data_IF_265404904895
#
_entry.id   IF_265404904895
#
_cell.length_a   1.000
_cell.length_b   1.000
_cell.length_c   1.000
_cell.angle_alpha   90.00
_cell.angle_beta   90.00
_cell.angle_gamma   90.00
#
_symmetry.space_group_name_H-M   'P 1'
#
loop_
_entity.id
_entity.type
_entity.pdbx_description
1 polymer ?
#
# COMPACT_ATOMS: atom_id res chain seq x y z
N UNK A 1 18.30 31.37 -2.85
CA UNK A 1 17.47 32.54 -2.65
C UNK A 1 16.03 31.35 -2.57
N UNK A 2 15.61 31.18 -3.91
CA UNK A 2 14.69 29.89 -3.85
C UNK A 2 14.48 28.86 -2.89
N UNK A 3 15.46 28.04 -2.32
CA UNK A 3 16.23 27.25 -1.07
C UNK A 3 15.47 27.69 -0.26
N UNK A 4 16.01 29.13 0.22
CA UNK A 4 15.93 29.65 1.30
C UNK A 4 14.39 29.83 1.85
N UNK A 5 13.72 30.35 0.68
CA UNK A 5 12.57 30.80 1.15
C UNK A 5 11.54 29.72 0.90
N UNK A 6 11.73 28.44 0.38
CA UNK A 6 11.20 27.13 0.62
C UNK A 6 11.01 26.45 1.80
N UNK A 7 12.82 26.81 2.53
CA UNK A 7 12.75 26.64 3.84
C UNK A 7 12.23 27.04 4.91
N UNK A 8 12.12 28.53 4.82
CA UNK A 8 10.95 29.44 5.29
C UNK A 8 9.78 28.80 5.66
N UNK A 9 9.34 28.91 4.20
CA UNK A 9 7.41 28.51 4.37
C UNK A 9 6.91 26.77 4.93
N UNK A 10 8.37 26.19 4.71
CA UNK A 10 7.74 24.88 5.47
C UNK A 10 8.02 24.66 6.57
N UNK A 11 8.97 25.72 7.53
CA UNK A 11 9.02 26.31 8.64
C UNK A 11 7.72 26.46 9.53
N UNK A 12 7.20 27.43 8.67
CA UNK A 12 6.20 28.19 9.17
C UNK A 12 5.01 27.55 9.14
N UNK A 13 4.96 26.29 8.00
CA UNK A 13 3.77 25.50 7.80
C UNK A 13 3.75 24.31 8.89
N UNK A 14 4.72 23.77 8.93
CA UNK A 14 4.95 22.91 10.45
C UNK A 14 4.71 23.66 11.57
N UNK A 15 5.05 24.35 11.95
CA UNK A 15 4.69 25.39 12.95
C UNK A 15 3.10 25.56 13.31
N UNK A 16 2.52 26.08 12.14
CA UNK A 16 1.10 26.42 11.98
C UNK A 16 0.09 24.81 12.49
N UNK A 17 1.02 24.02 11.64
CA UNK A 17 0.11 22.17 11.74
C UNK A 17 0.24 21.86 13.34
N UNK A 18 1.59 21.99 14.05
CA UNK A 18 1.84 21.87 15.31
C UNK A 18 0.47 22.61 16.20
N UNK A 19 0.22 23.80 15.64
CA UNK A 19 -0.71 24.78 16.35
C UNK A 19 -2.10 24.33 16.41
N UNK A 20 -2.68 23.99 15.16
CA UNK A 20 -3.67 23.49 14.67
C UNK A 20 -3.92 22.16 15.20
N UNK A 21 -2.79 20.76 15.68
CA UNK A 21 -3.04 20.15 16.52
C UNK A 21 -3.13 19.91 17.97
N UNK A 22 -2.30 20.87 18.31
CA UNK A 22 -2.95 21.33 19.73
C UNK A 22 -4.33 21.86 20.23
N UNK A 23 -4.64 22.82 19.17
CA UNK A 23 -6.13 23.35 18.89
C UNK A 23 -6.99 22.12 19.01
N UNK A 24 -6.81 21.15 18.01
CA UNK A 24 -8.22 20.07 17.70
C UNK A 24 -7.87 19.31 18.82
N UNK A 25 -6.59 18.80 19.72
CA UNK A 25 -6.76 18.17 20.92
C UNK A 25 -7.17 18.82 22.08
N UNK A 26 -6.83 19.57 22.10
CA UNK A 26 -7.95 20.81 23.51
C UNK A 26 -9.51 20.56 23.11
N UNK A 27 -9.94 20.71 21.77
CA UNK A 27 -11.72 20.73 21.39
C UNK A 27 -11.87 19.49 22.05
N UNK A 28 -11.12 18.06 21.28
CA UNK A 28 -11.50 17.16 21.42
C UNK A 28 -11.05 16.37 23.36
N UNK A 29 -11.01 17.18 24.25
CA UNK A 29 -10.51 16.74 25.06
C UNK A 29 -11.69 15.67 25.83
N UNK A 30 -12.55 15.81 25.83
CA UNK A 30 -14.03 15.30 26.17
C UNK A 30 -14.19 13.89 25.73
N UNK A 31 -13.76 13.68 24.45
CA UNK A 31 -13.52 12.45 23.56
C UNK A 31 -12.65 11.52 23.82
N UNK A 32 -11.26 12.44 23.81
CA UNK A 32 -10.19 11.73 24.58
C UNK A 32 -10.22 11.48 25.79
N UNK A 33 -11.01 11.82 26.74
CA UNK A 33 -11.15 11.25 28.02
C UNK A 33 -12.17 10.02 28.07
N UNK A 34 -12.79 9.99 27.00
CA UNK A 34 -14.23 9.15 27.35
C UNK A 34 -13.31 7.71 26.65
N UNK A 35 -12.49 7.78 25.44
CA UNK A 35 -11.84 6.96 24.86
C UNK A 35 -10.52 6.53 25.53
N UNK A 36 -9.91 7.19 26.38
CA UNK A 36 -9.15 6.94 27.31
C UNK A 36 -9.74 5.57 28.45
N UNK A 37 -10.79 5.91 28.47
CA UNK A 37 -11.12 4.83 29.59
C UNK A 37 -11.86 3.88 29.21
N UNK A 38 -12.22 3.84 27.64
CA UNK A 38 -12.22 2.73 26.86
C UNK A 38 -11.56 1.78 27.02
N UNK A 39 -9.99 2.59 26.24
CA UNK A 39 -8.49 1.93 26.02
C UNK A 39 -8.38 0.76 27.13
N UNK A 40 -8.01 1.85 28.50
CA UNK A 40 -8.13 0.78 29.48
C UNK A 40 -8.81 -0.01 30.56
N UNK A 41 -9.90 -0.08 29.81
CA UNK A 41 -10.74 -1.11 30.50
C UNK A 41 -10.43 -2.75 29.06
N UNK A 42 -10.06 -2.25 28.33
CA UNK A 42 -9.20 -3.49 27.54
C UNK A 42 -7.55 -3.63 27.73
N UNK A 43 -7.23 -2.97 28.75
CA UNK A 43 -5.81 -3.49 28.81
C UNK A 43 -4.57 -2.14 27.86
N UNK A 44 -5.48 -1.34 27.64
CA UNK A 44 -4.49 -0.65 27.16
C UNK A 44 -4.22 0.77 27.68
N UNK A 45 -3.11 1.33 28.39
CA UNK A 45 -3.13 2.50 29.13
C UNK A 45 -2.60 3.65 28.49
N UNK A 46 -3.14 5.06 27.82
CA UNK A 46 -2.76 5.75 27.13
C UNK A 46 -2.28 6.99 27.99
N UNK A 47 -1.07 7.96 27.55
CA UNK A 47 -1.00 9.07 28.01
C UNK A 47 -1.47 10.49 27.16
N UNK A 48 -0.94 11.78 27.41
CA UNK A 48 -1.68 12.85 26.35
C UNK A 48 -0.75 12.59 25.30
N UNK A 49 0.53 11.94 25.20
CA UNK A 49 1.29 11.77 24.03
C UNK A 49 0.89 10.30 22.94
N UNK A 50 -0.02 10.14 23.43
CA UNK A 50 -0.75 8.69 22.90
C UNK A 50 -1.42 9.42 21.46
N UNK A 51 -1.97 10.79 21.95
CA UNK A 51 -3.03 11.46 20.78
C UNK A 51 -2.13 12.11 19.87
N UNK A 52 -2.99 12.21 18.86
CA UNK A 52 -2.43 12.83 17.61
C UNK A 52 -3.24 13.41 16.74
N UNK A 53 -3.72 15.10 16.43
CA UNK A 53 -4.02 14.82 15.34
C UNK A 53 -3.62 15.05 13.85
N UNK A 54 -3.84 14.33 12.75
CA UNK A 54 -3.18 14.50 11.57
C UNK A 54 -5.20 14.89 10.54
N UNK A 55 -4.42 15.61 9.96
CA UNK A 55 -5.39 16.15 8.86
C UNK A 55 -6.10 15.56 7.99
N UNK A 56 -5.37 14.49 7.29
CA UNK A 56 -5.83 13.79 6.66
C UNK A 56 -6.95 12.50 7.39
N UNK A 57 -6.70 12.58 8.73
CA UNK A 57 -7.35 11.34 9.25
C UNK A 57 -8.18 11.66 10.57
N UNK A 58 -8.07 12.83 11.38
CA UNK A 58 -8.93 13.67 12.70
C UNK A 58 -8.00 13.11 13.53
N UNK A 59 -8.44 12.65 14.58
CA UNK A 59 -7.58 12.68 16.16
C UNK A 59 -7.64 11.26 15.92
N UNK A 60 -6.61 10.85 16.35
CA UNK A 60 -5.72 9.80 16.26
C UNK A 60 -5.36 8.97 17.76
N UNK A 61 -5.66 7.88 18.25
CA UNK A 61 -4.88 7.51 19.43
C UNK A 61 -3.89 6.36 18.81
N UNK A 62 -2.42 6.62 19.53
CA UNK A 62 -1.35 5.36 19.28
C UNK A 62 -1.12 4.60 20.57
N UNK A 63 -0.92 3.34 20.46
CA UNK A 63 -0.40 2.61 21.44
C UNK A 63 0.41 1.52 20.50
N UNK A 64 1.40 0.43 20.44
CA UNK A 64 1.54 -0.85 20.31
C UNK A 64 0.64 -2.00 20.17
N UNK A 65 -0.32 -2.69 19.28
CA UNK A 65 -1.41 -2.96 19.02
C UNK A 65 -2.59 -2.87 19.67
N UNK A 66 -2.62 -1.81 19.56
CA UNK A 66 -4.16 -0.56 20.29
C UNK A 66 -5.06 -1.47 19.43
N UNK A 67 -5.17 -1.28 18.45
CA UNK A 67 -6.32 -1.99 17.42
C UNK A 67 -6.90 -3.14 17.39
N UNK A 68 -5.58 -3.82 17.70
CA UNK A 68 -5.58 -5.52 18.34
C UNK A 68 -6.26 -6.11 19.72
N UNK A 69 -5.99 -5.04 20.87
CA UNK A 69 -6.59 -4.73 21.80
C UNK A 69 -7.78 -5.02 21.95
N UNK A 70 -8.32 -3.48 20.89
CA UNK A 70 -10.08 -2.98 20.93
C UNK A 70 -10.77 -4.15 20.03
N UNK A 71 -10.02 -4.36 18.92
CA UNK A 71 -11.14 -5.16 18.37
C UNK A 71 -11.10 -6.75 18.76
N UNK A 72 -10.90 -7.04 20.25
CA UNK A 72 -10.96 -8.75 20.54
C UNK A 72 -10.32 -9.55 20.15
N UNK A 73 -10.79 -10.89 20.21
CA UNK A 73 -9.92 -12.03 19.44
C UNK A 73 -10.42 -12.43 18.45
N UNK A 74 -9.44 -12.20 17.65
CA UNK A 74 -10.28 -12.89 16.30
C UNK A 74 -8.54 -13.62 15.83
N UNK A 75 -8.83 -14.35 15.16
CA UNK A 75 -7.50 -15.47 14.97
C UNK A 75 -7.19 -14.54 13.64
N UNK A 76 -5.80 -14.46 13.55
CA UNK A 76 -4.67 -13.63 13.13
C UNK A 76 -4.13 -15.46 11.77
N UNK A 77 -4.34 -15.01 10.66
CA UNK A 77 -3.92 -16.30 9.72
C UNK A 77 -1.77 -16.34 10.43
N UNK A 78 -1.24 -17.32 9.84
CA UNK A 78 -0.05 -17.50 9.88
C UNK A 78 0.62 -16.16 9.36
N UNK A 79 0.45 -15.77 8.56
CA UNK A 79 1.51 -14.18 7.79
C UNK A 79 0.78 -13.18 8.29
N UNK A 80 -0.26 -12.97 9.69
CA UNK A 80 -0.79 -11.70 10.72
C UNK A 80 -1.92 -11.29 10.20
N UNK A 81 -2.40 -11.69 8.86
CA UNK A 81 -3.65 -11.19 7.95
C UNK A 81 -5.08 -11.46 8.98
N UNK A 82 -5.77 -10.48 9.05
CA UNK A 82 -7.10 -10.80 9.65
C UNK A 82 -8.19 -11.27 8.69
N UNK A 83 -9.07 -12.26 8.63
CA UNK A 83 -10.35 -12.53 8.44
C UNK A 83 -11.47 -11.16 7.95
N UNK A 84 -11.32 -10.71 6.72
CA UNK A 84 -11.92 -9.62 5.96
C UNK A 84 -13.32 -9.34 6.92
N UNK A 85 -14.04 -10.72 6.50
CA UNK A 85 -15.55 -10.72 7.50
C UNK A 85 -15.72 -10.92 8.46
N UNK A 86 -14.69 -11.44 9.18
CA UNK A 86 -14.47 -11.09 11.08
C UNK A 86 -14.76 -10.23 11.57
N UNK A 87 -13.65 -8.91 10.74
CA UNK A 87 -13.55 -8.07 11.15
C UNK A 87 -14.68 -7.20 10.58
N UNK A 88 -15.59 -7.29 9.80
CA UNK A 88 -16.10 -6.74 8.91
C UNK A 88 -18.10 -7.07 9.91
N UNK A 89 -17.95 -8.48 10.44
CA UNK A 89 -19.13 -8.72 11.49
C UNK A 89 -18.96 -7.92 12.82
N UNK A 90 -18.31 -7.19 13.68
CA UNK A 90 -18.01 -6.01 14.31
C UNK A 90 -17.74 -4.71 14.26
N UNK A 91 -16.98 -4.65 13.09
CA UNK A 91 -16.70 -3.01 12.48
C UNK A 91 -17.07 -3.20 11.03
N UNK A 92 -18.35 -2.30 10.65
CA UNK A 92 -18.85 -2.76 8.75
C UNK A 92 -17.29 -1.90 8.01
N UNK A 93 -17.26 -2.25 7.04
CA UNK A 93 -16.77 -0.80 6.40
C UNK A 93 -17.72 -0.09 5.96
N UNK A 94 -16.71 1.35 6.58
CA UNK A 94 -17.81 2.73 6.42
C UNK A 94 -17.94 2.82 4.58
N UNK A 95 -19.03 2.99 4.64
CA UNK A 95 -19.26 3.25 2.86
C UNK A 95 -18.86 4.40 2.64
N UNK A 96 -18.17 5.97 3.45
CA UNK A 96 -17.71 6.90 3.64
C UNK A 96 -16.17 7.37 3.44
N UNK A 97 -15.64 6.33 3.96
CA UNK A 97 -14.37 6.07 4.64
C UNK A 97 -13.27 5.22 3.63
N UNK A 98 -13.27 5.03 2.62
CA UNK A 98 -12.07 3.77 2.18
C UNK A 98 -11.36 3.42 3.22
N UNK A 99 -10.96 1.90 3.02
CA UNK A 99 -9.89 1.55 4.47
C UNK A 99 -10.51 1.91 5.92
N UNK A 100 -11.36 2.21 5.96
CA UNK A 100 -11.83 2.19 7.21
C UNK A 100 -12.76 0.85 7.80
N UNK A 101 -13.23 0.51 9.07
CA UNK A 101 -13.94 -0.11 9.16
C UNK A 101 -14.72 0.88 10.55
N UNK A 102 -15.79 1.20 10.52
CA UNK A 102 -16.75 2.26 11.45
C UNK A 102 -16.95 1.15 12.67
N UNK A 103 -16.57 1.59 13.91
CA UNK A 103 -17.00 1.46 15.11
C UNK A 103 -17.95 2.69 15.76
N UNK A 104 -18.69 2.15 16.63
CA UNK A 104 -19.53 2.98 18.24
C UNK A 104 -18.28 3.94 18.61
N UNK A 105 -16.99 3.13 19.03
CA UNK A 105 -15.94 4.14 19.69
C UNK A 105 -14.96 4.44 19.15
N UNK A 106 -14.74 3.88 17.76
CA UNK A 106 -13.75 4.08 17.01
C UNK A 106 -13.83 3.55 15.92
N UNK A 107 -12.48 4.30 15.07
CA UNK A 107 -12.67 3.62 13.33
C UNK A 107 -11.07 2.85 13.72
N UNK A 108 -11.10 1.55 12.74
CA UNK A 108 -10.17 0.89 12.43
C UNK A 108 -9.75 1.37 11.25
N UNK A 109 -8.24 0.92 10.99
CA UNK A 109 -7.58 1.70 9.87
C UNK A 109 -7.06 0.25 9.11
N UNK A 110 -6.82 0.39 7.64
CA UNK A 110 -5.94 -0.84 6.86
C UNK A 110 -4.78 -0.45 7.30
N UNK A 111 -3.76 -1.44 7.18
CA UNK A 111 -2.12 -1.00 7.21
C UNK A 111 -1.65 0.28 6.49
N UNK A 112 -0.76 1.63 6.96
CA UNK A 112 -0.55 2.75 6.21
C UNK A 112 0.09 2.10 4.71
N UNK A 113 0.48 1.38 4.43
CA UNK A 113 1.00 0.63 3.53
C UNK A 113 0.23 1.08 1.81
N UNK A 114 -0.76 1.04 2.53
CA UNK A 114 -2.04 1.68 1.75
C UNK A 114 -1.95 2.79 1.52
N UNK A 115 -1.30 3.81 1.91
CA UNK A 115 -1.11 5.25 2.06
C UNK A 115 0.16 5.53 0.81
N UNK A 116 -0.20 6.85 0.74
CA UNK A 116 0.74 6.93 -0.67
C UNK A 116 1.78 7.29 -0.31
N UNK A 117 3.26 6.88 -0.26
CA UNK A 117 4.37 6.57 -0.53
C UNK A 117 4.53 5.77 1.09
N UNK A 118 3.39 5.02 1.22
CA UNK A 118 3.24 4.26 2.34
C UNK A 118 3.54 5.03 3.87
N UNK A 119 3.31 6.03 3.76
CA UNK A 119 3.50 7.18 4.84
C UNK A 119 2.37 7.35 6.21
N UNK A 120 2.40 7.40 7.22
CA UNK A 120 1.29 7.25 8.12
C UNK A 120 0.40 8.59 8.22
N UNK A 121 1.02 9.73 8.09
CA UNK A 121 0.17 10.72 8.07
C UNK A 121 -0.63 10.95 6.56
N UNK A 122 -0.14 10.21 5.37
CA UNK A 122 -0.76 10.62 4.23
C UNK A 122 -2.25 9.86 3.97
N UNK A 123 -3.00 10.43 3.03
CA UNK A 123 -4.65 9.73 2.69
C UNK A 123 -3.97 8.62 1.84
N UNK A 124 -4.83 7.57 1.88
CA UNK A 124 -4.98 6.30 0.79
C UNK A 124 -4.55 7.18 -0.49
N UNK A 125 -3.41 6.22 -0.88
CA UNK A 125 -3.02 6.12 -2.45
C UNK A 125 -4.22 5.39 -3.21
N UNK A 126 -4.27 5.21 -4.74
CA UNK A 126 -5.87 5.35 -4.58
C UNK A 126 -6.23 3.83 -4.78
N UNK A 127 -7.56 4.11 -5.16
CA UNK A 127 -8.32 2.82 -4.91
C UNK A 127 -8.25 1.06 -4.90
N UNK A 128 -7.01 0.96 -4.76
CA UNK A 128 -6.67 -0.27 -4.53
C UNK A 128 -7.69 -0.83 -3.04
N UNK A 129 -7.34 0.10 -2.46
CA UNK A 129 -8.49 -0.65 -1.06
C UNK A 129 -9.88 -0.26 -1.57
N UNK A 130 -10.61 0.55 -2.21
CA UNK A 130 -11.60 0.51 -2.31
C UNK A 130 -12.43 -0.39 -3.51
N UNK A 131 -11.45 -0.86 -4.53
CA UNK A 131 -11.28 -1.71 -4.63
C UNK A 131 -11.62 -3.25 -3.82
N UNK A 132 -10.41 -3.53 -2.88
CA UNK A 132 -10.99 -4.67 -2.36
C UNK A 132 -11.90 -4.58 -1.19
N UNK A 133 -12.37 -3.44 -0.94
CA UNK A 133 -13.07 -3.42 0.12
C UNK A 133 -14.87 -3.71 -0.78
N UNK A 134 -15.13 -3.43 -2.00
CA UNK A 134 -16.01 -3.45 -2.92
C UNK A 134 -16.22 -5.00 -3.51
N UNK A 135 -15.02 -5.40 -3.83
CA UNK A 135 -14.22 -6.82 -4.24
C UNK A 135 -15.64 -7.84 -3.27
N UNK A 136 -16.79 -8.55 -4.35
CA UNK A 136 -17.27 -9.75 -3.24
C UNK A 136 -17.62 -11.03 -4.52
N UNK A 137 -17.44 -12.28 -3.88
CA UNK A 137 -17.51 -13.05 -4.79
C UNK A 137 -18.13 -14.19 -4.19
N UNK A 138 -18.52 -15.30 -4.62
CA UNK A 138 -18.86 -16.19 -4.51
C UNK A 138 -17.52 -17.56 -3.70
N UNK A 139 -17.32 -18.21 -2.38
CA UNK A 139 -16.49 -18.95 -1.94
C UNK A 139 -14.96 -17.93 -2.05
N UNK A 140 -14.79 -16.85 -2.69
CA UNK A 140 -13.74 -15.78 -1.82
C UNK A 140 -13.72 -15.45 -0.80
N UNK A 141 -12.43 -15.22 -0.12
CA UNK A 141 -12.51 -15.33 1.38
C UNK A 141 -10.92 -14.14 1.02
N UNK A 142 -10.94 -13.15 1.78
CA UNK A 142 -10.77 -11.96 2.07
C UNK A 142 -9.85 -11.77 3.62
N UNK A 143 -8.67 -11.18 3.03
CA UNK A 143 -7.84 -11.28 4.58
C UNK A 143 -7.34 -9.96 4.09
N UNK A 144 -7.21 -9.04 5.34
CA UNK A 144 -6.40 -7.48 5.42
C UNK A 144 -5.51 -7.62 6.79
N UNK A 145 -4.27 -7.03 6.12
CA UNK A 145 -3.40 -6.65 7.10
C UNK A 145 -4.01 -4.65 8.33
N UNK A 146 -4.28 -4.58 9.33
CA UNK A 146 -5.03 -3.14 10.02
C UNK A 146 -3.84 -2.64 10.19
N UNK A 147 -4.05 -1.17 10.71
CA UNK A 147 -3.16 -0.18 11.38
C UNK A 147 -3.13 -0.70 12.91
N UNK A 148 -2.29 -1.46 13.06
CA UNK A 148 -2.08 -2.07 14.45
C UNK A 148 -2.20 -1.47 15.70
N UNK A 149 -1.00 -0.03 15.31
CA UNK A 149 -0.43 0.58 16.58
C UNK A 149 -1.43 2.05 16.50
N UNK A 150 -2.57 2.16 15.73
CA UNK A 150 -3.47 3.10 15.41
C UNK A 150 -4.84 3.14 15.00
N UNK A 151 -5.64 3.94 15.83
CA UNK A 151 -7.14 4.03 15.94
C UNK A 151 -7.27 5.30 15.79
N UNK A 152 -8.43 5.80 14.89
CA UNK A 152 -8.93 6.70 14.79
C UNK A 152 -10.05 6.90 15.78
N UNK A 153 -10.17 8.15 16.83
CA UNK A 153 -11.10 8.24 17.72
C UNK A 153 -12.83 9.22 17.74
N UNK A 154 -12.34 10.12 16.55
CA UNK A 154 -13.49 10.96 15.73
C UNK A 154 -14.60 10.62 14.82
N UNK A 155 -15.24 9.84 14.98
CA UNK A 155 -15.88 9.15 14.54
C UNK A 155 -16.84 10.16 13.43
N UNK A 156 -17.89 10.81 13.64
CA UNK A 156 -18.23 11.74 13.10
C UNK A 156 -17.20 13.37 12.78
N UNK A 157 -15.86 12.85 12.85
CA UNK A 157 -14.73 13.86 12.34
C UNK A 157 -15.38 14.08 10.86
N UNK A 158 -14.44 14.92 10.16
CA UNK A 158 -14.36 15.24 9.03
C UNK A 158 -13.79 14.20 8.13
N UNK A 159 -14.39 13.30 7.28
CA UNK A 159 -13.52 12.77 6.15
C UNK A 159 -12.72 13.51 5.31
N UNK A 160 -11.45 13.01 4.75
CA UNK A 160 -11.01 13.59 3.68
C UNK A 160 -11.15 12.40 2.22
N UNK A 161 -11.84 13.31 1.04
CA UNK A 161 -12.37 12.53 0.13
C UNK A 161 -11.14 13.13 -1.09
N UNK A 162 -10.62 12.11 -1.80
CA UNK A 162 -9.46 12.59 -3.38
C UNK A 162 -10.17 11.30 -3.93
N UNK A 163 -10.32 12.57 -5.39
CA UNK A 163 -11.29 12.60 -6.51
C UNK A 163 -9.96 12.08 -7.39
N UNK A 164 -8.42 11.06 -6.92
CA UNK A 164 -7.44 10.80 -7.68
C UNK A 164 -7.95 8.98 -8.20
N UNK A 165 -8.35 9.30 -9.46
CA UNK A 165 -7.98 7.60 -10.58
C UNK A 165 -7.06 7.09 -11.34
N UNK A 166 -6.72 6.35 -11.15
CA UNK A 166 -5.95 5.68 -11.80
C UNK A 166 -6.83 4.31 -12.36
N UNK A 167 -6.76 4.06 -13.89
CA UNK A 167 -7.53 2.90 -14.44
C UNK A 167 -6.37 1.60 -15.09
N UNK A 168 -7.14 0.67 -14.52
CA UNK A 168 -6.53 -0.72 -14.42
C UNK A 168 -5.86 -0.82 -16.57
N UNK A 169 -4.53 -1.14 -16.54
CA UNK A 169 -4.59 -1.44 -18.51
C UNK A 169 -5.45 -2.32 -19.13
N UNK A 170 -5.41 -2.15 -20.08
CA UNK A 170 -6.59 -3.25 -20.94
C UNK A 170 -5.75 -4.76 -20.82
N UNK A 171 -6.04 -5.53 -20.55
CA UNK A 171 -5.30 -6.99 -21.01
C UNK A 171 -6.31 -7.77 -21.22
N UNK A 172 -5.71 -8.47 -22.62
CA UNK A 172 -6.69 -9.35 -23.49
C UNK A 172 -6.09 -10.42 -23.97
N UNK A 173 -4.44 -10.91 -23.21
CA UNK A 173 -3.54 -11.62 -23.02
C UNK A 173 -4.50 -13.14 -22.45
N UNK A 174 -4.72 -14.05 -22.98
CA UNK A 174 -4.67 -15.46 -22.28
C UNK A 174 -4.11 -16.19 -21.59
N UNK A 175 -3.97 -16.23 -20.13
CA UNK A 175 -2.94 -16.53 -19.34
C UNK A 175 -2.43 -17.37 -19.72
N UNK A 176 -3.25 -18.87 -20.26
CA UNK A 176 -2.31 -20.12 -20.85
C UNK A 176 -1.30 -19.81 -21.81
N UNK A 177 -1.52 -19.08 -22.66
CA UNK A 177 -0.15 -18.62 -23.40
C UNK A 177 0.60 -18.27 -22.88
N UNK A 178 0.91 -17.16 -21.53
CA UNK A 178 1.65 -16.55 -21.22
C UNK A 178 3.18 -17.83 -20.99
N UNK A 179 3.84 -17.67 -21.91
CA UNK A 179 5.25 -18.54 -21.02
C UNK A 179 5.99 -18.00 -20.15
N UNK A 180 6.61 -19.21 -19.39
CA UNK A 180 7.62 -18.84 -18.01
C UNK A 180 8.90 -18.04 -18.47
N UNK A 181 9.11 -17.25 -17.46
CA UNK A 181 10.35 -16.22 -18.06
C UNK A 181 9.89 -15.10 -17.04
N UNK A 182 10.91 -14.11 -17.02
CA UNK A 182 11.10 -13.11 -16.50
C UNK A 182 10.99 -11.96 -17.38
N UNK A 183 10.44 -10.84 -17.17
CA UNK A 183 10.55 -9.51 -17.61
C UNK A 183 11.17 -8.46 -16.61
N UNK A 184 11.86 -7.39 -16.72
CA UNK A 184 12.17 -6.64 -15.72
C UNK A 184 12.24 -5.11 -16.55
N UNK A 185 11.00 -4.29 -16.49
CA UNK A 185 10.98 -2.83 -16.89
C UNK A 185 11.53 -1.63 -16.10
N UNK A 186 12.35 -1.01 -16.81
CA UNK A 186 12.82 0.52 -16.01
C UNK A 186 12.32 1.65 -16.64
N UNK A 187 12.13 2.58 -15.81
CA UNK A 187 12.12 4.05 -16.22
C UNK A 187 12.89 4.01 -17.28
N UNK A 188 12.55 4.94 -18.33
CA UNK A 188 13.30 5.16 -19.58
C UNK A 188 14.87 6.00 -19.16
N UNK A 189 16.15 5.38 -19.32
CA UNK A 189 17.78 6.22 -18.66
C UNK A 189 17.50 7.59 -19.03
N UNK A 190 17.27 8.26 -20.14
CA UNK A 190 16.93 9.34 -20.32
C UNK A 190 16.53 10.43 -19.81
N UNK A 191 15.56 9.89 -18.64
CA UNK A 191 15.19 10.82 -17.48
C UNK A 191 15.75 11.38 -16.30
N UNK A 192 15.72 12.30 -16.02
CA UNK A 192 16.37 12.82 -14.13
C UNK A 192 15.11 12.49 -13.85
N UNK A 193 15.55 12.21 -12.26
CA UNK A 193 14.94 11.96 -10.98
C UNK A 193 13.64 11.90 -10.61
N UNK A 194 13.54 13.56 -10.91
CA UNK A 194 12.22 14.28 -10.66
C UNK A 194 11.45 14.12 -12.22
N UNK A 195 12.02 13.68 -13.20
CA UNK A 195 10.61 13.51 -13.91
C UNK A 195 10.28 11.74 -13.37
N UNK A 196 11.47 11.01 -13.22
CA UNK A 196 10.91 9.62 -12.41
C UNK A 196 10.09 9.62 -11.40
N UNK A 197 10.37 10.47 -10.16
CA UNK A 197 9.09 10.52 -9.11
C UNK A 197 8.23 10.98 -9.57
N UNK A 198 7.73 12.09 -10.65
CA UNK A 198 6.59 12.55 -11.39
C UNK A 198 5.75 11.77 -12.26
N UNK A 199 6.04 11.12 -13.03
CA UNK A 199 5.77 10.45 -14.21
C UNK A 199 5.91 8.60 -13.21
N UNK A 200 6.93 8.11 -12.74
CA UNK A 200 6.68 7.06 -12.39
C UNK A 200 7.06 6.47 -10.93
N UNK A 201 5.93 7.37 -10.31
CA UNK A 201 6.09 7.68 -8.76
C UNK A 201 7.54 6.81 -7.96
N UNK A 202 8.29 7.54 -8.39
CA UNK A 202 9.58 7.34 -7.59
C UNK A 202 9.91 5.45 -8.11
N UNK A 203 9.32 4.97 -9.12
CA UNK A 203 9.51 3.43 -9.49
C UNK A 203 11.15 3.21 -10.03
N UNK A 204 11.82 2.58 -9.35
CA UNK A 204 13.29 2.00 -10.16
C UNK A 204 13.50 1.04 -11.36
N UNK A 205 12.34 0.35 -10.76
CA UNK A 205 11.95 -1.03 -11.73
C UNK A 205 10.91 -1.95 -11.26
N UNK A 206 10.12 -2.86 -12.19
CA UNK A 206 9.10 -3.61 -11.76
C UNK A 206 9.80 -4.75 -12.41
N UNK A 207 10.02 -5.71 -11.72
CA UNK A 207 10.49 -7.09 -11.97
C UNK A 207 8.97 -8.18 -11.84
N UNK A 208 8.96 -9.00 -12.89
CA UNK A 208 8.31 -9.47 -13.17
C UNK A 208 8.37 -11.79 -13.61
N UNK A 209 7.84 -12.10 -13.18
CA UNK A 209 7.89 -13.74 -13.34
C UNK A 209 6.59 -14.55 -13.50
N UNK A 210 6.91 -15.35 -14.35
CA UNK A 210 6.11 -16.29 -14.60
C UNK A 210 6.70 -17.62 -14.56
N UNK A 211 6.37 -18.44 -13.68
CA UNK A 211 6.50 -20.25 -13.83
C UNK A 211 5.66 -20.90 -13.73
N UNK A 212 5.57 -22.24 -14.31
CA UNK A 212 3.99 -23.03 -14.28
C UNK A 212 4.90 -24.42 -13.85
N UNK A 213 3.77 -25.11 -13.20
CA UNK A 213 4.53 -26.60 -12.11
C UNK A 213 2.60 -26.83 -11.84
N UNK A 214 2.64 -28.17 -12.45
CA UNK A 214 1.46 -28.95 -11.82
C UNK A 214 0.36 -28.17 -12.89
N UNK A 215 -0.04 -28.20 -13.57
CA UNK A 215 -1.04 -26.75 -14.08
C UNK A 215 -1.34 -25.67 -13.97
N UNK A 216 -0.48 -25.36 -12.67
CA UNK A 216 -0.96 -24.23 -12.17
C UNK A 216 0.24 -22.57 -12.84
N UNK A 217 0.03 -21.98 -13.25
CA UNK A 217 0.77 -20.38 -13.50
C UNK A 217 1.48 -19.79 -11.95
N UNK A 218 2.43 -19.45 -11.81
CA UNK A 218 2.53 -18.84 -10.76
C UNK A 218 3.14 -17.47 -11.13
N UNK A 219 2.50 -16.34 -10.93
CA UNK A 219 2.83 -14.96 -10.96
C UNK A 219 3.73 -14.67 -10.21
N UNK A 220 4.53 -13.90 -10.37
CA UNK A 220 5.10 -12.73 -8.94
C UNK A 220 5.25 -11.28 -9.82
N UNK A 221 5.73 -10.05 -8.87
CA UNK A 221 5.95 -9.30 -9.30
C UNK A 221 6.08 -8.24 -7.87
N UNK A 222 7.72 -7.67 -7.85
CA UNK A 222 8.26 -6.80 -7.47
C UNK A 222 8.71 -5.28 -8.27
N UNK A 223 7.75 -4.68 -7.94
CA UNK A 223 7.73 -3.13 -7.13
C UNK A 223 8.92 -2.30 -6.67
N UNK A 224 10.04 -1.95 -7.07
CA UNK A 224 11.52 -1.56 -6.02
C UNK A 224 11.34 0.27 -6.39
N UNK A 225 11.16 0.57 -5.79
CA UNK A 225 11.32 2.52 -5.62
C UNK A 225 12.72 2.44 -5.38
N UNK A 226 13.47 3.70 -5.91
CA UNK A 226 14.40 4.94 -6.07
C UNK A 226 14.74 4.74 -4.42
N UNK A 227 16.39 5.41 -4.72
CA UNK A 227 17.04 4.66 -2.87
C UNK A 227 17.04 6.06 -2.36
N UNK A 228 16.34 7.01 -2.76
CA UNK A 228 15.79 8.11 -1.29
C UNK A 228 14.43 7.76 -1.05
N UNK A 229 13.57 6.48 -1.32
CA UNK A 229 12.58 6.37 -0.79
C UNK A 229 12.62 5.32 0.24
N UNK A 230 12.61 5.77 1.85
CA UNK A 230 13.23 4.81 2.39
C UNK A 230 11.87 4.73 3.67
N UNK A 231 11.94 4.13 4.23
CA UNK A 231 10.36 3.64 5.59
C UNK A 231 11.40 3.46 6.87
N UNK A 232 11.29 3.96 8.02
CA UNK A 232 11.56 3.60 9.23
C UNK A 232 10.49 2.41 9.77
N UNK A 233 10.99 1.46 10.26
CA UNK A 233 10.28 0.31 11.23
C UNK A 233 11.05 0.33 11.88
N UNK A 234 10.54 0.50 13.62
CA UNK A 234 11.35 -0.50 14.56
C UNK A 234 12.71 0.57 15.14
N UNK A 235 12.78 1.91 14.51
CA UNK A 235 13.87 2.77 14.66
C UNK A 235 15.03 2.47 13.55
N UNK A 236 14.84 1.46 12.35
CA UNK A 236 15.62 1.12 11.39
C UNK A 236 14.80 1.73 10.30
N UNK A 237 15.82 2.20 9.27
CA UNK A 237 15.67 2.74 7.40
C UNK A 237 15.42 1.16 7.36
N UNK A 238 14.14 0.93 6.18
CA UNK A 238 14.38 0.02 4.64
C UNK A 238 13.98 0.78 3.75
N UNK A 239 14.74 0.17 2.69
CA UNK A 239 13.90 0.56 0.98
C UNK A 239 12.40 -0.66 0.92
N UNK A 240 11.58 0.43 0.80
CA UNK A 240 10.33 -0.50 0.39
C UNK A 240 9.98 -1.07 -0.33
N UNK A 241 9.55 -2.42 -0.75
CA UNK A 241 9.16 -2.51 -2.32
C UNK A 241 7.83 -3.49 -1.80
N UNK A 242 6.90 -2.93 -3.30
CA UNK A 242 5.70 -3.83 -3.37
C UNK A 242 5.61 -4.96 -3.76
N UNK A 243 5.09 -6.43 -3.41
CA UNK A 243 5.60 -7.40 -4.08
C UNK A 243 4.07 -8.13 -4.32
N UNK A 244 3.68 -8.33 -5.21
CA UNK A 244 2.94 -9.37 -5.76
C UNK A 244 2.96 -10.86 -6.04
N UNK A 245 2.73 -12.08 -5.81
CA UNK A 245 1.85 -13.42 -5.81
C UNK A 245 0.68 -13.38 -6.23
N UNK A 246 0.04 -14.41 -7.35
CA UNK A 246 -0.88 -15.24 -7.80
C UNK A 246 -0.33 -16.41 -7.87
N UNK A 247 -1.42 -17.27 -8.12
CA UNK A 247 -1.70 -18.47 -8.81
C UNK A 247 -2.70 -18.95 -9.63
N UNK A 248 -2.46 -19.31 -10.85
CA UNK A 248 -3.78 -19.55 -11.81
C UNK A 248 -3.61 -20.91 -12.32
N UNK A 249 -5.05 -21.68 -11.83
CA UNK A 249 -5.33 -22.85 -12.17
C UNK A 249 -5.40 -22.96 -13.59
N UNK A 250 -4.72 -23.97 -14.56
CA UNK A 250 -5.15 -23.74 -16.14
C UNK A 250 -6.31 -24.73 -15.80
N UNK A 251 -6.80 -25.47 -15.10
CA UNK A 251 -7.79 -26.23 -14.97
C UNK A 251 -9.41 -25.25 -14.77
N UNK A 252 -9.26 -24.99 -13.97
CA UNK A 252 -10.02 -23.71 -13.39
C UNK A 252 -10.15 -22.69 -14.30
N UNK A 253 -9.14 -22.43 -15.16
CA UNK A 253 -9.46 -20.49 -15.81
C UNK A 253 -9.37 -19.75 -14.63
N UNK A 254 -8.84 -19.73 -13.65
CA UNK A 254 -8.97 -18.41 -13.33
C UNK A 254 -7.96 -18.58 -12.07
N UNK A 255 -7.96 -17.25 -11.49
CA UNK A 255 -6.59 -17.15 -10.16
C UNK A 255 -7.62 -18.17 -9.06
N UNK A 256 -7.12 -18.36 -8.16
CA UNK A 256 -7.42 -19.29 -6.75
C UNK A 256 -6.29 -18.31 -5.64
N UNK A 257 -5.50 -17.60 -6.14
CA UNK A 257 -4.96 -17.36 -4.67
C UNK A 257 -4.17 -16.24 -5.20
N UNK A 258 -4.73 -14.78 -4.99
CA UNK A 258 -3.70 -13.48 -4.74
C UNK A 258 -2.97 -12.81 -3.36
N UNK A 259 -2.24 -12.36 -3.57
CA UNK A 259 -1.98 -11.83 -2.37
C UNK A 259 -0.49 -10.55 -2.50
N UNK A 260 -0.86 -9.84 -1.50
CA UNK A 260 0.77 -8.95 -1.56
C UNK A 260 1.30 -8.57 -0.61
N UNK A 261 2.59 -8.46 -0.42
CA UNK A 261 3.03 -7.64 0.58
C UNK A 261 4.02 -6.55 0.25
N UNK A 262 4.61 -6.19 1.49
CA UNK A 262 5.89 -5.15 1.42
C UNK A 262 7.05 -5.68 1.71
N UNK A 263 7.67 -5.54 1.12
CA UNK A 263 9.36 -6.01 1.36
C UNK A 263 10.46 -5.36 1.77
N UNK A 264 10.63 -5.28 2.86
CA UNK A 264 11.33 -4.37 3.62
C UNK A 264 13.17 -4.85 3.05
N UNK A 265 13.55 -3.94 2.26
CA UNK A 265 15.29 -4.67 2.25
C UNK A 265 16.71 -3.48 3.25
N UNK A 266 17.06 -4.14 4.06
CA UNK A 266 18.00 -3.01 4.19
C UNK A 266 19.32 -2.72 2.77
N UNK A 267 19.95 -1.51 3.22
CA UNK A 267 20.65 -0.90 2.36
C UNK A 267 21.35 -2.12 1.31
N UNK A 268 22.26 -3.23 1.89
CA UNK A 268 23.00 -3.74 1.45
C UNK A 268 21.94 -5.09 0.20
N UNK A 269 20.87 -5.47 0.69
CA UNK A 269 19.90 -6.43 0.14
C UNK A 269 19.33 -5.22 -0.85
N UNK A 270 19.32 -3.93 -0.62
CA UNK A 270 18.54 -3.08 -1.88
C UNK A 270 19.46 -2.98 -2.93
N UNK A 271 20.51 -2.70 -3.01
CA UNK A 271 21.44 -2.89 -3.82
C UNK A 271 22.12 -3.83 -4.63
N UNK A 272 21.82 -5.09 -3.97
CA UNK A 272 21.83 -6.25 -4.36
C UNK A 272 20.49 -6.74 -5.30
N UNK A 273 19.36 -6.16 -4.48
CA UNK A 273 18.30 -7.17 -5.30
C UNK A 273 18.20 -6.23 -6.50
N UNK A 274 17.93 -4.73 -6.49
CA UNK A 274 17.52 -3.36 -7.47
C UNK A 274 18.40 -3.87 -9.03
N UNK A 275 19.34 -4.66 -8.93
CA UNK A 275 19.92 -4.61 -10.33
C UNK A 275 19.92 -6.10 -10.69
N UNK A 276 19.59 -6.82 -9.83
CA UNK A 276 19.28 -8.64 -9.78
C UNK A 276 17.93 -8.82 -10.15
N UNK A 277 17.68 -10.17 -10.95
CA UNK A 277 15.98 -10.61 -11.28
C UNK A 277 15.78 -11.63 -10.40
N UNK A 278 14.21 -12.40 -10.85
CA UNK A 278 13.78 -13.05 -9.74
C UNK A 278 14.57 -14.94 -9.50
N UNK A 279 15.53 -15.20 -10.85
CA UNK A 279 16.31 -16.09 -11.16
C UNK A 279 17.64 -16.23 -10.34
N UNK A 280 18.39 -14.71 -10.55
CA UNK A 280 19.72 -14.72 -9.71
C UNK A 280 19.45 -15.02 -8.02
N UNK A 281 18.60 -14.83 -7.68
CA UNK A 281 18.23 -15.41 -5.95
C UNK A 281 18.07 -17.23 -6.42
N UNK A 282 18.05 -17.58 -6.97
CA UNK A 282 18.35 -18.78 -7.22
C UNK A 282 20.08 -19.56 -7.38
N UNK A 283 20.76 -18.58 -7.60
CA UNK A 283 22.15 -18.96 -7.85
C UNK A 283 23.49 -18.65 -6.54
N UNK A 284 23.13 -17.65 -5.81
CA UNK A 284 23.92 -16.71 -5.26
C UNK A 284 23.32 -17.23 -3.25
N UNK A 285 24.60 -18.24 -2.69
CA UNK A 285 24.27 -18.88 -2.08
C UNK A 285 24.21 -17.36 -0.73
N UNK A 286 23.93 -16.33 -0.74
CA UNK A 286 23.38 -15.45 0.01
C UNK A 286 21.88 -14.89 -1.02
N UNK A 287 20.76 -15.80 -0.82
CA UNK A 287 19.78 -15.71 -0.77
C UNK A 287 19.48 -14.34 -0.01
N UNK A 288 19.14 -13.36 -0.62
CA UNK A 288 18.51 -12.12 -0.02
C UNK A 288 17.13 -12.22 0.48
N UNK A 289 16.80 -12.32 1.90
CA UNK A 289 15.39 -12.56 2.30
C UNK A 289 15.21 -10.91 2.78
N UNK A 290 14.45 -11.16 2.06
CA UNK A 290 14.06 -8.99 3.16
C UNK A 290 13.05 -9.88 3.94
N UNK A 291 12.80 -8.57 4.77
CA UNK A 291 11.78 -8.89 5.79
C UNK A 291 10.48 -8.30 4.88
N UNK A 292 9.31 -9.25 4.77
CA UNK A 292 7.98 -9.01 4.14
C UNK A 292 6.94 -9.53 5.08
N UNK A 293 6.33 -8.50 5.04
CA UNK A 293 5.09 -7.85 5.54
C UNK A 293 3.59 -8.37 4.63
N UNK A 294 3.06 -8.95 4.85
CA UNK A 294 1.84 -9.27 3.94
C UNK A 294 0.86 -8.37 4.27
N UNK A 295 0.11 -7.60 3.54
CA UNK A 295 -0.71 -7.06 3.47
C UNK A 295 -2.47 -7.15 3.09
N UNK A 296 -2.23 -7.99 2.12
CA UNK A 296 -3.60 -8.73 1.78
C UNK A 296 -3.77 -9.84 1.18
N UNK A 297 -4.59 -10.60 1.32
CA UNK A 297 -4.65 -11.91 0.29
C UNK A 297 -6.10 -12.41 0.04
N UNK A 298 -6.41 -12.48 -1.56
CA UNK A 298 -7.60 -13.47 -1.85
C UNK A 298 -7.91 -14.53 -1.90
N UNK A 299 -8.06 -15.51 -1.42
CA UNK A 299 -8.27 -16.97 -1.41
C UNK A 299 -9.80 -17.23 -2.35
N UNK A 300 -9.44 -18.06 -3.19
CA UNK A 300 -10.54 -18.57 -4.20
C UNK A 300 -11.23 -17.88 -5.58
N UNK A 301 -11.59 -17.94 -6.30
CA UNK A 301 -11.95 -17.90 -7.79
C UNK A 301 -11.98 -15.70 -8.24
N UNK A 302 -10.65 -15.58 -8.80
CA UNK A 302 -10.98 -14.40 -8.97
C UNK A 302 -10.44 -14.11 -11.06
N UNK A 303 -11.16 -13.22 -11.77
CA UNK A 303 -10.81 -13.17 -12.89
C UNK A 303 -9.68 -12.77 -13.61
N UNK A 304 -9.27 -12.78 -14.57
CA UNK A 304 -7.97 -11.99 -14.86
C UNK A 304 -8.15 -10.40 -15.43
N UNK A 305 -9.30 -10.15 -15.52
CA UNK A 305 -9.44 -8.45 -15.34
C UNK A 305 -9.54 -8.35 -13.88
N UNK A 306 -10.39 -8.60 -13.22
CA UNK A 306 -10.00 -8.28 -11.65
C UNK A 306 -8.97 -8.35 -10.95
N UNK A 307 -8.19 -9.62 -10.94
CA UNK A 307 -6.74 -9.76 -11.15
C UNK A 307 -5.81 -8.44 -11.56
N UNK A 308 -6.30 -7.97 -12.94
CA UNK A 308 -5.15 -6.90 -13.55
C UNK A 308 -5.02 -5.78 -12.97
N UNK A 309 -6.91 -5.25 -12.70
CA UNK A 309 -7.16 -3.78 -11.90
C UNK A 309 -6.60 -4.15 -10.62
N UNK A 310 -6.32 -5.05 -9.99
CA UNK A 310 -5.47 -5.53 -8.42
C UNK A 310 -4.47 -5.28 -8.83
N UNK A 311 -3.86 -5.65 -9.62
CA UNK A 311 -2.35 -5.51 -10.04
C UNK A 311 -1.99 -4.08 -10.15
N UNK A 312 -2.31 -3.11 -11.03
CA UNK A 312 -2.43 -1.59 -11.72
C UNK A 312 -2.37 -0.75 -10.07
N UNK A 313 -3.69 -1.34 -9.66
CA UNK A 313 -4.08 0.01 -8.62
C UNK A 313 -3.06 -0.93 -6.96
N UNK A 314 -2.65 -1.74 -6.95
CA UNK A 314 -1.64 -2.05 -6.28
C UNK A 314 -0.20 -1.13 -6.48
N UNK A 315 0.25 -1.13 -7.87
CA UNK A 315 1.01 -0.66 -7.92
C UNK A 315 0.70 0.71 -8.86
N UNK A 316 -0.21 1.40 -7.94
CA UNK A 316 -0.73 2.76 -8.32
C UNK A 316 0.38 3.93 -8.85
N UNK A 317 0.14 4.94 -10.07
CA UNK A 317 1.20 5.81 -10.66
C UNK A 317 2.67 5.23 -11.16
N UNK A 318 2.51 4.10 -11.49
CA UNK A 318 3.84 3.10 -12.02
C UNK A 318 3.06 2.62 -13.13
N UNK A 319 3.43 3.83 -14.52
CA UNK A 319 3.35 3.11 -15.54
C UNK A 319 4.21 1.84 -16.43
N UNK A 320 5.27 1.32 -16.04
CA UNK A 320 5.65 0.19 -15.97
C UNK A 320 4.64 -1.07 -15.78
N UNK A 321 3.83 -1.17 -14.77
CA UNK A 321 2.19 -1.99 -14.92
C UNK A 321 1.29 -1.77 -16.09
N UNK A 322 1.60 -0.95 -17.17
CA UNK A 322 0.73 -0.65 -18.10
C UNK A 322 1.61 -1.07 -19.08
N UNK A 323 2.75 -0.87 -19.53
CA UNK A 323 3.68 -1.23 -19.93
C UNK A 323 4.20 -2.81 -20.60
N UNK A 324 4.05 -3.49 -19.11
CA UNK A 324 3.51 -5.02 -18.95
C UNK A 324 2.67 -5.46 -19.78
N UNK A 325 0.76 -5.21 -19.18
CA UNK A 325 -0.30 -5.39 -19.83
C UNK A 325 -0.56 -5.18 -21.37
N UNK A 326 -0.28 -3.58 -21.29
CA UNK A 326 -0.26 -3.28 -22.84
C UNK A 326 0.55 -3.06 -24.18
N UNK A 327 1.99 -3.43 -23.37
CA UNK A 327 3.20 -3.50 -24.41
C UNK A 327 3.40 -1.63 -24.77
N UNK A 328 2.87 -0.64 -23.94
CA UNK A 328 3.21 0.47 -23.93
C UNK A 328 2.61 1.35 -22.74
N UNK A 329 2.82 2.63 -22.09
CA UNK A 329 2.82 3.67 -20.93
C UNK A 329 0.71 3.84 -21.81
N UNK A 330 0.23 4.67 -21.07
CA UNK A 330 -0.75 5.80 -21.13
C UNK A 330 -0.97 6.41 -22.22
N UNK A 331 -1.38 7.18 -23.17
CA UNK A 331 -1.25 8.15 -24.04
C UNK A 331 -0.24 9.20 -23.27
N UNK A 332 -1.24 9.88 -21.91
CA UNK A 332 -0.70 10.94 -21.74
C UNK A 332 0.60 11.12 -20.79
N UNK A 333 0.95 9.75 -20.26
CA UNK A 333 2.42 9.53 -20.53
C UNK A 333 3.62 9.57 -21.12
N UNK A 334 2.68 9.00 -22.60
CA UNK A 334 3.86 9.28 -23.78
C UNK A 334 3.81 10.85 -24.22
N UNK A 335 2.98 11.54 -24.35
CA UNK A 335 3.16 12.79 -24.23
C UNK A 335 3.63 13.86 -23.87
N UNK A 336 3.87 13.43 -22.16
CA UNK A 336 4.24 13.98 -21.32
C UNK A 336 5.86 14.00 -21.93
N UNK A 337 6.73 12.51 -21.84
CA UNK A 337 7.50 12.00 -22.17
C UNK A 337 8.18 12.75 -23.50
N UNK A 338 7.87 13.12 -24.74
CA UNK A 338 7.83 13.22 -26.06
C UNK A 338 8.20 14.97 -25.38
N UNK A 339 7.50 15.80 -25.09
CA UNK A 339 7.45 16.97 -24.33
C UNK A 339 9.08 17.39 -23.41
N UNK A 340 8.87 16.61 -22.33
CA UNK A 340 10.21 16.55 -21.91
C UNK A 340 11.18 16.34 -22.40
N UNK A 341 11.30 15.45 -23.69
CA UNK A 341 12.97 15.05 -24.56
C UNK A 341 13.02 16.19 -25.76
N UNK A 342 11.63 17.11 -26.16
CA UNK A 342 11.83 18.11 -27.13
C UNK A 342 11.90 19.29 -26.48
N UNK A 343 11.77 19.36 -24.92
CA UNK A 343 12.63 20.46 -24.00
C UNK A 343 13.62 20.45 -23.92
N UNK A 344 14.50 19.01 -23.95
CA UNK A 344 15.81 18.92 -23.68
C UNK A 344 16.49 19.42 -25.04
N UNK A 345 15.94 19.30 -26.14
CA UNK A 345 16.55 20.03 -27.42
C UNK A 345 16.93 21.64 -27.36
#
# INVERSE_FOLDING_TARGET
MVDQEYDEMMVRYLADMQEESRKRLAEAADLIAKFTALAASKGVILGAESFEYIQTTGIVAKAPGIARALLGPIRAERDGLLPFNEIGSRFPPSPHREGCFAGPDFILMAHPCYRRGMHPINNWAPRFIDLFWRFDGPSVEKYIALDEDRVQIDIDGLGYFEADTWYGAPFDEDIRNIKPGIVKLRPPMDLESRHVSLLFADTYCLDIKWSELDGIKTFQALEMKMENIRVEVGGQHYFPSRYLHAEFDLAANCFRHFDGAIQLFTEEEYFQRRDSDFNMTMKNPTHIKARSSKVFKINGPLKVEEWVDFCCHFYTANPLTFEYFSGGYPKQVTEILERIRDGLK
#
